data_IF_668111093040
#
_entry.id   IF_668111093040
#
_cell.length_a   1.000
_cell.length_b   1.000
_cell.length_c   1.000
_cell.angle_alpha   90.00
_cell.angle_beta   90.00
_cell.angle_gamma   90.00
#
_symmetry.space_group_name_H-M   'P 1'
#
loop_
_entity.id
_entity.type
_entity.pdbx_description
1 polymer ?
#
# COMPACT_ATOMS: atom_id res chain seq x y z
N UNK A 1 9.42 -6.42 -0.44
CA UNK A 1 8.00 -5.73 -0.35
C UNK A 1 8.01 -4.78 -0.44
N UNK A 2 6.63 -4.35 -1.10
CA UNK A 2 6.58 -2.88 -1.19
C UNK A 2 5.63 -2.39 0.08
N UNK A 3 5.99 -0.95 1.02
CA UNK A 3 5.73 -0.71 1.82
C UNK A 3 4.70 0.70 1.47
N UNK A 4 2.84 -0.52 1.68
CA UNK A 4 1.58 0.81 1.70
C UNK A 4 1.60 1.93 1.92
N UNK A 5 2.36 2.18 3.06
CA UNK A 5 2.16 3.65 3.47
C UNK A 5 3.58 4.55 3.21
N UNK A 6 4.33 4.11 2.36
CA UNK A 6 5.58 4.94 1.70
C UNK A 6 5.61 4.84 -0.37
N UNK A 7 4.72 3.56 -0.17
CA UNK A 7 5.12 3.58 -2.37
C UNK A 7 4.01 4.43 -3.08
N UNK A 8 4.82 4.46 -4.37
CA UNK A 8 3.92 5.60 -5.15
C UNK A 8 3.14 4.89 -5.79
N UNK A 9 1.58 4.95 -6.48
CA UNK A 9 0.97 4.79 -7.06
C UNK A 9 1.51 3.98 -8.17
N UNK A 10 2.22 4.05 -9.09
CA UNK A 10 3.02 3.33 -10.06
C UNK A 10 3.78 2.05 -9.22
N UNK A 11 4.11 2.52 -8.14
CA UNK A 11 4.97 1.03 -7.47
C UNK A 11 3.89 -0.16 -6.76
N UNK A 12 2.60 0.39 -6.45
CA UNK A 12 1.48 -0.23 -6.00
C UNK A 12 0.75 -0.96 -7.75
N UNK A 13 0.56 -0.29 -8.83
CA UNK A 13 -0.05 -0.83 -9.89
C UNK A 13 0.84 -1.63 -10.02
N UNK A 14 2.44 -1.70 -9.91
CA UNK A 14 3.02 -2.58 -10.35
C UNK A 14 2.91 -4.25 -9.19
N UNK A 15 1.95 -4.31 -8.63
CA UNK A 15 1.55 -5.25 -7.62
C UNK A 15 0.66 -5.33 -8.71
N UNK A 16 0.18 -7.23 -9.29
CA UNK A 16 -0.93 -7.54 -9.55
C UNK A 16 -2.07 -7.64 -9.47
N UNK A 17 -2.44 -8.02 -7.78
CA UNK A 17 -3.38 -7.52 -7.13
C UNK A 17 -4.22 -5.62 -7.17
N UNK A 18 -2.98 -5.23 -6.82
CA UNK A 18 -3.63 -3.68 -6.53
C UNK A 18 -3.58 -3.29 -8.16
N UNK A 19 -3.46 -3.73 -8.93
CA UNK A 19 -2.76 -2.95 -10.36
C UNK A 19 -4.43 -2.21 -11.11
N UNK A 20 -3.92 -0.78 -10.84
CA UNK A 20 -5.47 0.01 -11.37
C UNK A 20 -5.98 0.57 -9.98
N UNK A 21 -5.16 0.33 -8.84
CA UNK A 21 -6.09 0.83 -7.93
C UNK A 21 -4.93 1.32 -6.87
N UNK A 22 -3.33 1.54 -7.58
CA UNK A 22 -2.29 2.63 -6.75
C UNK A 22 -3.27 3.71 -6.64
N UNK A 23 -3.61 4.61 -7.19
CA UNK A 23 -4.13 5.52 -6.65
C UNK A 23 -5.02 6.08 -5.94
N UNK A 24 -5.97 5.25 -5.75
CA UNK A 24 -7.04 5.43 -4.65
C UNK A 24 -6.61 4.64 -3.24
N UNK A 25 -5.29 3.58 -3.07
CA UNK A 25 -4.77 3.21 -2.12
C UNK A 25 -3.61 4.76 -1.70
N UNK A 26 -3.35 5.28 -2.40
CA UNK A 26 -2.63 6.78 -1.97
C UNK A 26 -3.42 7.66 -1.47
N UNK A 27 -4.55 8.01 -1.79
CA UNK A 27 -5.52 8.95 -1.66
C UNK A 27 -6.26 8.68 -0.53
N UNK A 28 -6.64 7.21 -0.13
CA UNK A 28 -6.99 6.79 0.91
C UNK A 28 -5.85 6.87 2.53
N UNK A 29 -4.68 6.57 2.33
CA UNK A 29 -3.93 7.26 3.36
C UNK A 29 -3.84 8.56 3.74
N UNK A 30 -3.89 9.40 2.66
CA UNK A 30 -3.69 11.00 2.74
C UNK A 30 -4.99 11.50 3.36
N UNK A 31 -6.06 10.65 3.10
CA UNK A 31 -7.53 11.23 3.77
C UNK A 31 -7.74 11.00 4.87
N UNK A 32 -7.76 9.38 4.83
CA UNK A 32 -7.45 8.92 6.12
C UNK A 32 -6.90 8.05 7.07
N UNK A 33 -5.87 8.22 6.73
CA UNK A 33 -4.08 8.10 7.36
C UNK A 33 -3.74 6.92 7.29
N UNK A 34 -2.65 6.70 7.69
CA UNK A 34 -1.94 5.44 7.58
C UNK A 34 -2.44 4.03 7.64
N UNK A 35 -2.42 3.04 6.79
CA UNK A 35 -2.84 1.73 6.79
C UNK A 35 -2.05 1.21 8.15
N UNK A 36 -2.68 0.49 8.97
CA UNK A 36 -1.88 -0.28 10.02
C UNK A 36 -2.15 -1.74 9.73
N UNK A 37 -3.25 -2.38 9.03
CA UNK A 37 -3.37 -3.32 8.78
C UNK A 37 -3.70 -4.04 6.77
N UNK A 38 -3.60 -4.81 6.34
CA UNK A 38 -3.47 -5.27 4.96
C UNK A 38 -5.13 -5.49 4.78
N UNK A 39 -5.61 -5.49 6.02
CA UNK A 39 -7.08 -5.79 5.61
C UNK A 39 -7.47 -4.36 5.40
N UNK A 40 -7.62 -3.10 5.57
CA UNK A 40 -7.99 -1.98 5.63
C UNK A 40 -7.96 -1.46 3.92
N UNK A 41 -7.32 -2.76 3.09
CA UNK A 41 -7.60 -2.25 1.57
C UNK A 41 -8.98 -2.40 1.17
N UNK A 42 -9.10 -3.86 2.17
CA UNK A 42 -10.99 -3.78 1.52
C UNK A 42 -11.57 -2.45 1.55
N UNK A 43 -11.22 -1.68 2.39
CA UNK A 43 -12.23 -0.04 2.39
C UNK A 43 -11.74 1.03 1.46
N UNK A 44 -10.79 0.45 0.62
CA UNK A 44 -10.84 1.40 -0.55
C UNK A 44 -11.26 0.65 -1.40
N UNK A 45 -11.95 2.09 -2.48
CA UNK A 45 -13.28 1.96 -3.59
C UNK A 45 -12.12 0.86 -4.46
N UNK A 46 -13.41 -0.27 -5.00
CA UNK A 46 -13.33 -1.42 -5.61
C UNK A 46 -11.98 -2.41 -5.49
N UNK A 47 -11.11 -2.50 -4.39
CA UNK A 47 -10.50 -3.53 -3.70
C UNK A 47 -10.94 -4.32 -2.84
N UNK A 48 -12.64 -4.20 -2.59
CA UNK A 48 -13.01 -5.38 -1.26
C UNK A 48 -12.94 -6.92 -2.28
N UNK A 49 -12.02 -7.41 -1.25
CA UNK A 49 -12.42 -8.86 -1.72
C UNK A 49 -11.49 -9.53 -3.08
N UNK A 50 -10.27 -8.52 -3.31
CA UNK A 50 -9.40 -8.22 -4.43
C UNK A 50 -7.96 -8.43 -3.81
N UNK A 51 -7.98 -8.57 -2.70
CA UNK A 51 -6.71 -8.72 -1.90
C UNK A 51 -6.04 -9.99 -1.45
N UNK A 52 -6.42 -10.99 -2.31
CA UNK A 52 -6.04 -12.34 -1.63
C UNK A 52 -4.30 -12.78 -1.97
N UNK A 53 -3.93 -12.77 -1.29
CA UNK A 53 -2.28 -13.38 -1.29
C UNK A 53 -1.33 -11.52 -1.21
N UNK A 54 -2.28 -10.73 -0.92
CA UNK A 54 -0.88 -9.04 -1.17
C UNK A 54 -0.17 -9.55 -0.15
N UNK A 55 -0.77 -10.03 0.83
CA UNK A 55 1.17 -10.20 2.12
C UNK A 55 1.87 -10.74 1.17
N UNK A 56 2.44 -11.69 0.09
CA UNK A 56 3.66 -12.00 -0.65
C UNK A 56 3.98 -11.14 -1.04
N UNK A 57 3.88 -9.73 -0.97
CA UNK A 57 4.45 -8.37 -2.30
C UNK A 57 4.65 -7.38 -1.02
N UNK A 58 3.28 -6.89 -0.39
CA UNK A 58 3.21 -5.73 0.39
C UNK A 58 3.38 -6.08 2.04
N UNK A 59 3.69 -4.92 2.33
CA UNK A 59 3.42 -4.74 4.03
C UNK A 59 3.31 -3.47 4.08
N UNK A 60 2.77 -3.39 5.69
CA UNK A 60 2.11 -2.27 6.50
C UNK A 60 3.25 -1.35 7.53
N UNK A 61 4.36 -2.05 7.73
CA UNK A 61 4.86 -2.34 8.77
C UNK A 61 6.26 -1.05 8.37
N UNK A 62 6.44 0.18 9.41
CA UNK A 62 6.82 0.74 9.43
C UNK A 62 8.59 0.53 10.18
N UNK A 63 8.85 -0.77 9.08
CA UNK A 63 10.30 -0.96 9.12
C UNK A 63 10.92 0.50 7.97
N UNK A 64 10.92 0.88 8.51
CA UNK A 64 11.51 2.70 7.72
C UNK A 64 12.93 2.63 7.26
N UNK A 65 12.80 2.43 5.88
CA UNK A 65 13.87 2.89 5.14
C UNK A 65 15.28 3.34 5.88
N UNK A 66 15.74 2.22 6.30
CA UNK A 66 17.38 3.66 7.20
C UNK A 66 18.10 3.99 6.39
N UNK A 67 18.01 4.06 5.05
CA UNK A 67 18.76 4.72 4.04
C UNK A 67 18.45 6.20 3.52
N UNK A 68 17.84 6.63 4.32
CA UNK A 68 18.03 8.38 4.28
C UNK A 68 18.43 9.07 5.67
N UNK A 69 19.56 9.07 6.26
CA UNK A 69 20.15 9.40 7.16
C UNK A 69 21.37 9.80 7.15
N UNK A 70 21.83 9.99 5.70
CA UNK A 70 23.65 10.16 5.42
C UNK A 70 23.17 11.45 4.24
N UNK A 71 23.06 12.76 4.40
CA UNK A 71 23.86 13.61 4.09
C UNK A 71 22.76 15.03 3.80
#
# INVERSE_FOLDING_TARGET
MIDLNAATAEELDSVPMLKGHGFEIVRYREERGRFTSLRQLDEVPGLSGKTDGVSDRVTVDDQGNPEVRSR
#
